data_IF_496695752321
#
_entry.id   IF_496695752321
#
_cell.length_a   1.000
_cell.length_b   1.000
_cell.length_c   1.000
_cell.angle_alpha   90.00
_cell.angle_beta   90.00
_cell.angle_gamma   90.00
#
_symmetry.space_group_name_H-M   'P 1'
#
loop_
_entity.id
_entity.type
_entity.pdbx_description
1 polymer ?
#
# COMPACT_ATOMS: atom_id res chain seq x y z
N UNK A 1 -15.66 1.36 -27.57
CA UNK A 1 -15.14 1.74 -26.75
C UNK A 1 -16.08 1.10 -25.44
N UNK A 2 -15.41 0.07 -24.16
CA UNK A 2 -16.16 0.06 -23.51
C UNK A 2 -16.68 1.32 -22.54
N UNK A 3 -18.03 1.55 -22.10
CA UNK A 3 -18.06 2.52 -21.23
C UNK A 3 -16.88 2.58 -19.90
N UNK A 4 -16.10 2.99 -19.16
CA UNK A 4 -15.47 3.37 -18.00
C UNK A 4 -16.75 4.06 -16.89
N UNK A 5 -16.88 3.25 -16.07
CA UNK A 5 -17.33 4.20 -15.16
C UNK A 5 -16.14 4.28 -13.78
N UNK A 6 -16.10 5.30 -13.31
CA UNK A 6 -15.67 5.99 -12.21
C UNK A 6 -16.44 5.54 -11.23
N UNK A 7 -15.57 5.32 -10.16
CA UNK A 7 -16.41 5.29 -8.38
C UNK A 7 -14.78 6.05 -7.73
N UNK A 8 -15.72 6.54 -6.60
CA UNK A 8 -14.79 6.84 -5.23
C UNK A 8 -14.99 6.04 -4.18
N UNK A 9 -13.94 5.90 -3.57
CA UNK A 9 -14.50 4.98 -2.68
C UNK A 9 -13.62 4.78 -1.15
N UNK A 10 -14.11 5.00 -0.21
CA UNK A 10 -13.70 5.55 1.40
C UNK A 10 -12.97 4.58 2.15
N UNK A 11 -11.63 4.41 2.23
CA UNK A 11 -11.80 3.97 3.45
C UNK A 11 -11.53 4.75 4.74
N UNK A 12 -12.36 4.23 5.53
CA UNK A 12 -12.61 5.44 6.64
C UNK A 12 -12.11 4.53 7.80
N UNK A 13 -10.87 5.03 8.18
CA UNK A 13 -9.80 4.66 9.25
C UNK A 13 -9.70 5.28 10.50
N UNK A 14 -9.85 4.11 11.26
CA UNK A 14 -9.86 4.98 13.15
C UNK A 14 -8.37 5.23 13.32
N UNK A 15 -7.94 5.53 14.47
CA UNK A 15 -6.62 5.94 14.98
C UNK A 15 -5.82 4.73 15.21
N UNK A 16 -6.75 3.60 15.78
CA UNK A 16 -6.20 2.37 15.55
C UNK A 16 -6.15 1.58 14.71
N UNK A 17 -6.68 1.82 13.40
CA UNK A 17 -5.92 0.85 12.05
C UNK A 17 -7.29 0.39 11.49
N UNK A 18 -8.64 0.01 12.12
CA UNK A 18 -9.64 -0.52 12.03
C UNK A 18 -10.65 0.31 10.84
N UNK A 19 -10.88 -0.29 9.88
CA UNK A 19 -12.03 0.17 8.64
C UNK A 19 -13.47 0.08 8.84
N UNK A 20 -13.90 1.06 8.25
CA UNK A 20 -15.38 0.62 8.28
C UNK A 20 -15.79 0.35 6.88
N UNK A 21 -16.73 -1.24 6.91
CA UNK A 21 -16.86 -1.74 5.68
C UNK A 21 -19.08 -1.73 6.21
N UNK A 22 -19.41 -2.01 4.71
CA UNK A 22 -20.67 -2.04 4.45
C UNK A 22 -21.26 -3.49 3.80
N UNK A 23 -22.27 -3.69 4.42
CA UNK A 23 -22.86 -5.15 3.45
C UNK A 23 -23.87 -4.56 2.44
N UNK A 24 -23.83 -5.17 1.42
CA UNK A 24 -24.57 -4.70 0.16
C UNK A 24 -25.90 -5.17 0.47
N UNK A 25 -27.22 -4.00 0.24
CA UNK A 25 -28.51 -4.41 1.04
C UNK A 25 -29.02 -5.67 -0.10
N UNK A 26 -30.46 -6.36 0.28
CA UNK A 26 -31.31 -7.54 -0.32
C UNK A 26 -31.05 -6.62 -1.91
N UNK A 27 -31.11 -7.25 -2.76
CA UNK A 27 -31.49 -6.71 -4.11
C UNK A 27 -30.69 -5.63 -5.01
N UNK A 28 -29.91 -5.55 -4.56
CA UNK A 28 -28.55 -4.93 -4.95
C UNK A 28 -27.82 -6.11 -5.96
N UNK A 29 -26.97 -5.86 -6.84
CA UNK A 29 -26.23 -6.85 -7.40
C UNK A 29 -24.98 -7.11 -5.87
N UNK A 30 -24.42 -8.38 -6.00
CA UNK A 30 -23.60 -8.74 -4.68
C UNK A 30 -24.30 -8.78 -3.78
N UNK A 31 -25.43 -8.50 -3.10
CA UNK A 31 -26.46 -8.58 -2.12
C UNK A 31 -25.65 -9.68 -1.03
N UNK A 32 -25.42 -9.02 0.41
CA UNK A 32 -24.45 -9.33 1.14
C UNK A 32 -22.95 -9.89 1.10
N UNK A 33 -22.59 -9.41 -0.09
CA UNK A 33 -21.59 -8.98 0.27
C UNK A 33 -20.83 -7.33 0.97
N UNK A 34 -19.63 -7.73 1.44
CA UNK A 34 -19.32 -6.35 2.06
C UNK A 34 -17.89 -5.24 1.15
N UNK A 35 -18.12 -4.34 1.41
CA UNK A 35 -17.35 -3.62 0.74
C UNK A 35 -16.88 -2.21 1.64
N UNK A 36 -15.95 -1.29 0.73
CA UNK A 36 -15.70 -0.01 1.37
C UNK A 36 -16.84 0.76 0.62
N UNK A 37 -17.16 2.04 1.65
CA UNK A 37 -18.31 3.03 1.14
C UNK A 37 -17.98 3.47 0.12
N UNK A 38 -19.01 4.23 -0.67
CA UNK A 38 -18.33 5.00 -2.02
C UNK A 38 -18.92 4.70 -3.46
N UNK A 39 -19.54 5.77 -4.19
CA UNK A 39 -20.10 5.63 -5.81
C UNK A 39 -19.75 5.95 -6.66
N UNK A 40 -20.58 6.37 -7.33
CA UNK A 40 -20.02 6.59 -8.91
C UNK A 40 -19.78 8.20 -8.81
N UNK A 41 -18.30 8.33 -9.34
CA UNK A 41 -18.69 9.72 -9.52
C UNK A 41 -19.25 10.10 -10.93
N UNK A 42 -19.74 11.59 -10.81
CA UNK A 42 -20.78 12.44 -11.84
C UNK A 42 -19.87 12.65 -12.93
N UNK A 43 -20.79 13.20 -13.93
CA UNK A 43 -20.17 13.97 -14.96
C UNK A 43 -19.33 15.00 -14.72
N UNK A 44 -18.28 15.59 -15.31
CA UNK A 44 -17.18 16.54 -14.57
C UNK A 44 -17.04 16.77 -13.22
N UNK A 45 -17.63 15.79 -12.57
CA UNK A 45 -17.07 15.73 -10.90
C UNK A 45 -15.41 14.97 -10.76
N UNK A 46 -14.33 15.64 -9.98
CA UNK A 46 -13.52 15.48 -9.45
C UNK A 46 -13.78 13.85 -8.39
N UNK A 47 -12.85 12.81 -8.57
CA UNK A 47 -13.00 11.65 -7.43
C UNK A 47 -12.83 11.72 -6.14
N UNK A 48 -12.41 13.36 -5.72
CA UNK A 48 -12.37 13.72 -3.98
C UNK A 48 -13.58 14.30 -3.83
N UNK A 49 -14.05 15.08 -4.29
CA UNK A 49 -15.55 15.60 -4.42
C UNK A 49 -16.68 14.54 -4.47
N UNK A 50 -16.86 13.53 -5.53
CA UNK A 50 -17.45 12.10 -5.30
C UNK A 50 -17.45 11.31 -3.94
N UNK A 51 -16.55 11.57 -3.38
CA UNK A 51 -15.88 10.88 -2.43
C UNK A 51 -16.71 11.62 -0.96
N UNK A 52 -16.27 13.10 -1.18
CA UNK A 52 -17.23 13.35 0.40
C UNK A 52 -18.93 13.61 -0.07
N UNK A 53 -19.42 13.63 -1.36
CA UNK A 53 -20.51 13.84 -1.41
C UNK A 53 -21.37 12.00 -1.31
N UNK A 54 -20.67 11.16 -1.61
CA UNK A 54 -21.15 10.23 -1.57
C UNK A 54 -21.24 9.21 -0.04
N UNK A 55 -19.96 10.17 0.88
CA UNK A 55 -20.10 9.18 2.45
C UNK A 55 -21.04 9.94 2.81
N UNK A 56 -21.63 11.35 2.30
CA UNK A 56 -22.18 12.08 3.27
C UNK A 56 -23.99 11.20 2.86
N UNK A 57 -24.07 10.53 1.73
CA UNK A 57 -25.16 10.30 1.36
C UNK A 57 -25.72 8.95 1.68
N UNK A 58 -24.38 8.00 1.74
CA UNK A 58 -24.43 6.51 2.42
C UNK A 58 -24.73 6.60 3.66
N UNK A 59 -23.72 7.56 4.28
CA UNK A 59 -23.24 7.60 5.96
C UNK A 59 -23.68 8.42 6.41
N UNK A 60 -23.78 9.55 5.79
CA UNK A 60 -23.90 10.65 6.79
C UNK A 60 -22.67 11.54 6.95
N UNK A 61 -21.79 11.24 6.74
CA UNK A 61 -20.40 11.99 7.25
C UNK A 61 -20.17 12.75 6.33
N UNK A 62 -19.10 13.67 6.69
CA UNK A 62 -18.42 14.66 5.57
C UNK A 62 -16.69 14.57 5.99
N UNK A 63 -16.02 13.66 5.28
CA UNK A 63 -14.71 13.39 5.31
C UNK A 63 -13.92 15.01 4.96
N UNK A 64 -13.13 15.39 6.36
CA UNK A 64 -12.47 16.39 6.55
C UNK A 64 -11.11 16.77 6.17
N UNK A 65 -10.35 14.95 6.06
CA UNK A 65 -8.87 14.99 5.79
C UNK A 65 -8.86 13.48 5.21
N UNK A 66 -8.54 13.61 4.75
CA UNK A 66 -8.20 12.18 3.23
C UNK A 66 -6.85 12.27 2.44
N UNK A 67 -6.67 11.39 1.90
CA UNK A 67 -5.53 11.06 0.89
C UNK A 67 -5.79 10.42 -0.21
N UNK A 68 -5.48 10.35 -1.65
CA UNK A 68 -5.79 9.57 -2.48
C UNK A 68 -4.64 8.38 -2.28
N UNK A 69 -5.10 7.19 -2.83
CA UNK A 69 -4.08 6.03 -2.24
C UNK A 69 -3.70 5.26 -3.50
N UNK A 70 -4.74 4.55 -4.09
CA UNK A 70 -4.54 3.41 -5.24
C UNK A 70 -5.83 3.64 -6.10
N UNK A 71 -5.31 3.51 -7.31
CA UNK A 71 -6.76 3.59 -8.61
C UNK A 71 -6.31 1.88 -9.10
N UNK A 72 -7.72 1.23 -9.40
CA UNK A 72 -7.86 -0.33 -9.77
C UNK A 72 -8.90 -0.02 -10.78
N UNK A 73 -8.71 -0.49 -12.04
CA UNK A 73 -9.47 -1.14 -12.81
C UNK A 73 -10.19 -2.47 -12.35
N UNK A 74 -11.39 -2.76 -12.79
CA UNK A 74 -12.14 -4.25 -12.68
C UNK A 74 -12.88 -4.35 -13.87
N UNK A 75 -12.61 -5.35 -14.87
CA UNK A 75 -13.40 -5.55 -15.89
C UNK A 75 -14.61 -6.50 -15.64
N UNK A 76 -15.76 -6.40 -15.70
CA UNK A 76 -16.83 -7.03 -16.06
C UNK A 76 -16.57 -7.31 -17.27
N UNK A 77 -17.19 -8.94 -17.44
CA UNK A 77 -16.97 -9.71 -18.57
C UNK A 77 -18.65 -8.98 -19.19
N UNK A 78 -19.10 -9.16 -20.65
CA UNK A 78 -20.53 -9.41 -20.98
C UNK A 78 -21.18 -10.59 -20.30
N UNK A 79 -22.18 -10.37 -19.91
CA UNK A 79 -23.24 -11.69 -19.70
C UNK A 79 -24.17 -12.06 -20.92
N UNK A 80 -24.11 -13.42 -21.07
CA UNK A 80 -25.01 -13.97 -21.90
C UNK A 80 -26.09 -14.73 -21.39
N UNK A 81 -27.52 -14.56 -21.78
CA UNK A 81 -28.69 -15.31 -21.44
C UNK A 81 -28.16 -17.03 -21.90
N UNK A 82 -28.83 -18.04 -21.76
CA UNK A 82 -28.33 -19.47 -21.80
C UNK A 82 -28.75 -19.40 -23.58
N UNK A 83 -29.46 -18.75 -24.09
CA UNK A 83 -29.94 -18.74 -25.62
C UNK A 83 -28.85 -17.99 -26.33
N UNK A 84 -27.89 -17.53 -26.15
CA UNK A 84 -26.81 -16.25 -26.63
C UNK A 84 -26.31 -14.99 -26.81
N UNK A 85 -28.10 -14.66 -26.23
CA UNK A 85 -28.22 -13.19 -26.28
C UNK A 85 -27.64 -12.64 -25.13
N UNK A 86 -27.01 -11.26 -25.31
CA UNK A 86 -26.26 -10.59 -24.64
C UNK A 86 -27.39 -10.26 -23.89
N UNK A 87 -27.09 -10.27 -22.19
CA UNK A 87 -27.70 -9.65 -21.19
C UNK A 87 -27.39 -8.38 -20.50
N UNK A 88 -25.52 -8.03 -20.49
CA UNK A 88 -25.06 -7.06 -20.18
C UNK A 88 -23.47 -7.32 -21.03
N UNK A 89 -23.73 -5.67 -21.39
CA UNK A 89 -22.28 -5.28 -22.04
C UNK A 89 -21.17 -5.57 -21.34
N UNK A 90 -20.39 -5.85 -21.28
CA UNK A 90 -18.80 -5.87 -21.05
C UNK A 90 -18.78 -4.54 -19.91
N UNK A 91 -18.22 -4.17 -19.10
CA UNK A 91 -17.80 -2.82 -18.69
C UNK A 91 -16.55 -3.10 -17.61
N UNK A 92 -16.31 -2.03 -17.60
CA UNK A 92 -14.62 -1.10 -16.69
C UNK A 92 -15.19 -0.68 -16.10
N UNK A 93 -15.15 -0.78 -14.56
CA UNK A 93 -14.93 0.09 -13.23
C UNK A 93 -13.96 0.61 -12.80
N UNK A 94 -13.83 2.09 -12.78
CA UNK A 94 -12.22 2.68 -12.42
C UNK A 94 -12.73 3.01 -10.73
N UNK A 95 -11.67 2.69 -9.96
CA UNK A 95 -12.04 2.46 -8.28
C UNK A 95 -10.81 3.72 -8.40
N UNK A 96 -11.29 4.94 -7.67
CA UNK A 96 -10.12 5.83 -6.49
C UNK A 96 -10.50 5.44 -5.22
N UNK A 97 -9.19 5.00 -5.00
CA UNK A 97 -9.22 4.84 -3.22
C UNK A 97 -9.00 5.64 -2.63
N UNK A 98 -9.19 6.21 -1.21
CA UNK A 98 -8.78 7.09 -0.19
C UNK A 98 -9.07 6.64 0.70
N UNK A 99 -8.02 7.00 1.56
CA UNK A 99 -7.51 6.19 3.28
C UNK A 99 -8.53 7.89 3.29
N UNK A 100 -9.55 8.08 4.17
CA UNK A 100 -10.62 8.86 5.53
C UNK A 100 -9.76 8.86 6.53
N UNK A 101 -8.73 9.70 7.00
CA UNK A 101 -8.43 9.25 8.60
C UNK A 101 -8.96 10.40 9.88
N UNK A 102 -9.94 11.61 9.02
CA UNK A 102 -10.62 12.63 9.81
C UNK A 102 -12.06 12.79 9.04
N UNK A 103 -13.26 13.06 9.88
CA UNK A 103 -14.31 13.20 9.20
C UNK A 103 -15.48 13.84 10.82
N UNK A 104 -16.31 14.74 9.82
CA UNK A 104 -17.61 15.15 11.07
C UNK A 104 -18.59 13.94 10.87
N UNK A 105 -19.46 14.16 11.69
CA UNK A 105 -20.63 13.26 11.99
C UNK A 105 -20.43 11.75 12.41
N UNK A 106 -20.99 11.07 12.84
CA UNK A 106 -21.19 9.61 13.24
C UNK A 106 -21.51 8.83 12.00
N UNK A 107 -20.72 7.62 11.74
CA UNK A 107 -21.13 7.10 10.66
C UNK A 107 -22.75 6.23 10.90
N UNK A 108 -23.33 6.38 10.07
CA UNK A 108 -24.97 5.42 10.04
C UNK A 108 -25.17 4.92 8.71
N UNK A 109 -26.38 3.92 8.60
CA UNK A 109 -26.42 3.74 7.47
C UNK A 109 -27.98 4.03 6.89
N UNK A 110 -27.77 4.89 6.17
CA UNK A 110 -28.31 5.50 5.29
C UNK A 110 -29.33 4.95 4.29
N UNK A 111 -28.74 3.70 3.59
CA UNK A 111 -29.24 2.85 2.69
C UNK A 111 -29.71 1.25 3.34
N UNK A 112 -30.20 1.59 4.33
CA UNK A 112 -30.19 0.16 4.74
C UNK A 112 -29.15 -0.86 4.82
N UNK A 113 -27.93 -0.49 4.49
CA UNK A 113 -26.67 -1.18 4.65
C UNK A 113 -26.66 -1.67 5.88
N UNK A 114 -26.30 -3.16 6.79
CA UNK A 114 -24.95 -2.99 7.53
C UNK A 114 -23.81 -2.83 7.77
N UNK A 115 -23.43 -2.28 8.83
CA UNK A 115 -22.38 -1.50 9.04
C UNK A 115 -21.12 -2.25 10.22
N UNK A 116 -20.12 -2.24 9.84
CA UNK A 116 -19.35 -2.93 11.03
C UNK A 116 -17.73 -2.32 10.71
N UNK A 117 -17.29 -2.39 11.79
CA UNK A 117 -16.16 -1.86 11.69
C UNK A 117 -15.00 -3.22 12.26
N UNK A 118 -14.31 -3.34 10.95
CA UNK A 118 -13.37 -4.83 11.16
C UNK A 118 -11.79 -4.14 11.17
N UNK A 119 -11.25 -4.95 11.55
CA UNK A 119 -9.71 -4.93 11.41
C UNK A 119 -9.13 -5.87 10.48
N UNK A 120 -8.41 -4.40 9.62
CA UNK A 120 -7.80 -5.21 8.14
C UNK A 120 -6.89 -6.84 8.38
N UNK A 121 -6.49 -6.91 9.05
CA UNK A 121 -5.52 -8.22 9.35
C UNK A 121 -6.42 -9.04 10.10
N UNK A 122 -7.72 -8.98 10.77
CA UNK A 122 -8.44 -10.13 10.89
C UNK A 122 -10.15 -9.80 10.93
N UNK A 123 -10.07 -10.01 9.68
CA UNK A 123 -12.14 -9.80 9.79
C UNK A 123 -12.85 -10.82 9.67
N UNK A 124 -13.93 -9.94 10.61
CA UNK A 124 -15.16 -10.69 11.14
C UNK A 124 -15.66 -11.20 10.45
N UNK A 125 -15.93 -10.32 9.39
CA UNK A 125 -16.95 -10.41 8.23
C UNK A 125 -16.64 -11.10 6.89
N UNK A 126 -17.50 -11.13 6.05
CA UNK A 126 -17.97 -11.71 4.67
C UNK A 126 -19.10 -12.22 4.34
N UNK A 127 -19.11 -12.91 3.04
CA UNK A 127 -18.10 -12.49 1.53
C UNK A 127 -17.95 -11.20 1.70
N UNK A 128 -16.55 -10.94 1.11
CA UNK A 128 -15.87 -10.04 0.58
C UNK A 128 -16.08 -9.52 -1.07
N UNK A 129 -16.27 -7.97 -1.70
CA UNK A 129 -16.42 -8.25 -3.22
C UNK A 129 -14.78 -8.92 -3.40
N UNK A 130 -14.92 -9.38 -4.90
CA UNK A 130 -13.45 -9.92 -5.30
C UNK A 130 -12.25 -8.56 -5.39
N UNK A 131 -12.63 -7.01 -5.75
CA UNK A 131 -11.73 -5.89 -5.97
C UNK A 131 -11.50 -5.18 -4.42
N UNK A 132 -11.74 -6.33 -3.35
CA UNK A 132 -10.85 -5.52 -2.11
C UNK A 132 -10.24 -5.90 -1.73
N UNK A 133 -10.41 -7.37 -1.89
CA UNK A 133 -8.76 -8.43 -1.13
C UNK A 133 -7.56 -7.84 -1.33
N UNK A 134 -7.01 -7.09 -2.84
CA UNK A 134 -5.86 -6.09 -2.92
C UNK A 134 -5.46 -4.95 -2.09
N UNK A 135 -7.05 -4.20 -1.27
CA UNK A 135 -6.70 -3.29 -0.67
C UNK A 135 -6.45 -3.63 1.08
N UNK A 136 -7.19 -4.52 1.39
CA UNK A 136 -6.78 -5.33 2.08
C UNK A 136 -5.76 -5.72 2.40
N UNK A 137 -5.01 -6.56 1.54
CA UNK A 137 -3.87 -7.17 1.95
C UNK A 137 -2.59 -5.68 1.47
N UNK A 138 -3.28 -4.82 1.02
CA UNK A 138 -2.87 -3.33 0.84
C UNK A 138 -2.54 -2.53 2.42
N UNK A 139 -3.66 -2.24 3.13
CA UNK A 139 -3.89 -1.86 4.63
C UNK A 139 -3.34 -2.36 5.24
N UNK A 140 -2.60 -4.17 4.96
CA UNK A 140 -1.78 -4.79 6.01
C UNK A 140 -0.30 -4.55 5.83
N UNK A 141 0.29 -3.41 5.08
CA UNK A 141 1.20 -3.22 4.86
C UNK A 141 1.57 -2.00 5.72
N UNK A 142 2.76 -1.61 6.64
CA UNK A 142 2.99 -0.78 7.61
C UNK A 142 3.48 0.49 6.40
N UNK A 143 3.02 1.89 7.05
CA UNK A 143 3.40 3.06 6.67
C UNK A 143 4.84 3.36 6.34
N UNK A 144 5.72 2.79 7.26
CA UNK A 144 7.05 3.18 7.60
C UNK A 144 7.93 1.78 7.52
N UNK A 145 8.67 1.78 6.32
CA UNK A 145 9.33 1.51 5.68
C UNK A 145 11.11 1.37 5.56
N UNK A 146 11.93 0.46 7.02
CA UNK A 146 13.02 0.80 7.15
C UNK A 146 14.26 0.21 6.55
N UNK A 147 15.11 0.04 5.83
CA UNK A 147 16.14 0.16 5.05
C UNK A 147 17.29 0.00 6.25
N UNK A 148 17.99 -0.95 6.43
CA UNK A 148 19.10 -1.22 6.87
C UNK A 148 20.81 -0.26 6.74
N UNK A 149 20.73 0.19 8.04
CA UNK A 149 22.33 0.91 7.85
C UNK A 149 23.57 0.40 8.82
N UNK A 150 23.37 -0.33 8.51
CA UNK A 150 24.59 -0.90 9.58
C UNK A 150 26.19 -0.43 8.72
N UNK A 151 26.19 -0.12 7.83
CA UNK A 151 27.76 0.12 7.29
C UNK A 151 28.15 1.61 8.14
N UNK A 152 27.16 2.51 8.03
CA UNK A 152 27.38 3.34 8.35
C UNK A 152 27.17 3.58 10.35
N UNK A 153 26.03 2.71 10.63
CA UNK A 153 26.18 2.85 11.89
C UNK A 153 27.52 2.02 13.25
N UNK A 154 27.67 1.29 12.37
CA UNK A 154 28.48 0.31 12.92
C UNK A 154 27.23 -0.95 13.75
N UNK A 155 27.73 -2.14 14.35
CA UNK A 155 26.41 -3.18 14.89
C UNK A 155 26.08 -2.78 15.99
N UNK A 156 27.04 -2.35 17.00
CA UNK A 156 26.24 -2.07 18.44
C UNK A 156 25.28 -1.02 18.22
N UNK A 157 25.58 -0.01 17.34
CA UNK A 157 24.68 1.09 17.04
C UNK A 157 23.39 0.98 16.12
N UNK A 158 23.59 0.32 15.66
CA UNK A 158 22.22 0.01 15.25
C UNK A 158 21.36 -1.21 15.36
N UNK A 159 21.98 -2.18 16.03
CA UNK A 159 20.82 -3.12 16.88
C UNK A 159 20.73 -2.12 17.90
N UNK A 160 21.13 -1.08 19.09
CA UNK A 160 20.53 -0.13 19.61
C UNK A 160 19.38 0.22 19.02
N UNK A 161 19.71 0.97 17.88
CA UNK A 161 18.97 1.93 17.10
C UNK A 161 17.61 0.90 16.93
N UNK A 162 17.62 -0.50 16.24
CA UNK A 162 16.58 -1.07 16.06
C UNK A 162 16.14 -1.31 16.94
N UNK A 163 16.59 -2.12 18.40
CA UNK A 163 15.15 -2.03 19.58
C UNK A 163 14.92 -1.08 19.75
N UNK A 164 15.09 0.40 19.82
CA UNK A 164 14.49 1.49 19.94
C UNK A 164 13.18 1.41 19.11
N UNK A 165 13.46 1.54 17.50
CA UNK A 165 12.67 1.38 16.84
C UNK A 165 11.26 0.42 16.94
N UNK A 166 11.49 -0.74 16.84
CA UNK A 166 10.99 -1.28 17.43
C UNK A 166 9.71 -1.34 18.27
N UNK A 167 10.12 -1.50 19.52
CA UNK A 167 9.64 -0.53 20.72
C UNK A 167 8.70 0.47 20.08
N UNK A 168 8.97 1.48 19.52
CA UNK A 168 8.10 2.39 18.52
C UNK A 168 7.26 2.04 17.89
N UNK A 169 7.47 0.88 17.60
CA UNK A 169 6.15 0.14 16.54
C UNK A 169 6.78 -0.23 15.09
N UNK A 170 8.23 -0.13 14.79
CA UNK A 170 8.63 0.21 13.54
C UNK A 170 8.27 -1.65 13.05
N UNK A 171 7.16 -1.41 11.97
CA UNK A 171 6.71 -3.41 11.77
C UNK A 171 7.46 -3.71 9.83
N UNK A 172 8.23 -2.90 9.68
CA UNK A 172 8.70 -3.07 7.89
C UNK A 172 10.03 -2.98 7.55
N UNK A 173 11.19 -3.95 8.07
CA UNK A 173 12.48 -3.43 7.65
C UNK A 173 12.98 -4.22 6.30
N UNK A 174 14.01 -4.24 5.77
CA UNK A 174 14.49 -4.32 4.55
C UNK A 174 16.23 -4.92 4.70
N UNK A 175 16.72 -6.06 5.12
CA UNK A 175 17.58 -6.06 5.59
C UNK A 175 18.92 -5.71 3.54
N UNK A 176 19.48 -4.85 4.05
CA UNK A 176 20.43 -4.23 2.59
C UNK A 176 21.56 -3.72 2.97
N UNK A 177 22.60 -4.94 3.11
CA UNK A 177 24.22 -4.49 3.52
C UNK A 177 25.05 -5.15 2.29
N UNK A 178 24.82 -3.95 1.41
CA UNK A 178 25.89 -4.35 0.05
C UNK A 178 27.14 -4.66 0.49
N UNK A 179 27.71 -4.07 1.69
CA UNK A 179 29.36 -4.43 1.88
C UNK A 179 29.93 -5.72 2.70
N UNK A 180 28.50 -6.23 2.59
CA UNK A 180 29.33 -7.73 4.11
C UNK A 180 29.46 -8.90 2.75
N UNK A 181 30.22 -9.63 3.31
CA UNK A 181 29.87 -10.93 2.68
C UNK A 181 28.71 -11.60 2.90
N UNK A 182 28.37 -12.96 2.22
CA UNK A 182 27.04 -13.50 1.97
C UNK A 182 27.18 -14.45 3.79
N UNK A 183 28.20 -14.71 4.07
CA UNK A 183 28.03 -15.41 5.43
C UNK A 183 28.07 -14.27 6.40
N UNK A 184 28.53 -13.27 6.44
CA UNK A 184 27.87 -11.92 7.56
C UNK A 184 27.06 -11.50 7.65
N UNK A 185 25.87 -11.41 6.35
CA UNK A 185 24.64 -10.95 5.61
C UNK A 185 24.50 -11.80 6.41
N UNK A 186 24.45 -13.30 6.12
CA UNK A 186 23.66 -14.14 6.46
C UNK A 186 23.11 -14.18 8.01
N UNK A 187 24.57 -13.97 8.96
CA UNK A 187 24.52 -13.83 10.05
C UNK A 187 24.03 -12.63 10.79
N UNK A 188 24.44 -11.31 10.70
CA UNK A 188 23.15 -10.17 10.77
C UNK A 188 21.26 -10.27 10.19
N UNK A 189 21.34 -11.05 9.14
CA UNK A 189 20.43 -11.10 8.92
C UNK A 189 19.18 -12.12 9.95
N UNK A 190 19.48 -13.18 10.53
CA UNK A 190 19.36 -13.56 11.50
C UNK A 190 19.04 -13.19 12.56
N UNK A 191 19.98 -12.46 13.38
CA UNK A 191 20.37 -11.61 14.12
C UNK A 191 19.01 -10.78 13.91
N UNK A 192 19.06 -9.93 13.36
CA UNK A 192 18.09 -9.09 12.89
C UNK A 192 16.17 -9.65 13.22
N UNK A 193 16.06 -10.63 12.38
CA UNK A 193 15.34 -10.97 12.10
C UNK A 193 14.47 -11.87 13.79
N UNK A 194 15.34 -12.66 14.03
CA UNK A 194 15.19 -12.79 15.66
C UNK A 194 14.18 -11.93 16.59
N UNK A 195 14.99 -10.88 16.58
CA UNK A 195 14.59 -9.61 17.24
C UNK A 195 13.49 -8.97 16.45
N UNK A 196 13.64 -8.89 15.52
CA UNK A 196 12.03 -8.06 14.56
C UNK A 196 10.83 -9.23 14.60
N UNK A 197 10.99 -10.41 14.91
CA UNK A 197 10.00 -11.79 15.24
C UNK A 197 9.32 -11.45 16.39
N UNK A 198 10.11 -10.58 17.87
CA UNK A 198 9.33 -10.61 19.00
C UNK A 198 8.69 -9.59 18.56
N UNK A 199 8.52 -8.43 18.00
CA UNK A 199 7.13 -7.35 17.40
C UNK A 199 6.50 -7.81 16.86
N UNK A 200 6.82 -9.00 16.03
CA UNK A 200 5.33 -8.97 14.85
C UNK A 200 5.99 -8.37 13.82
N UNK A 201 7.41 -7.80 13.30
CA UNK A 201 7.89 -6.87 12.35
C UNK A 201 8.28 -7.66 11.34
N UNK A 202 7.73 -6.97 9.96
CA UNK A 202 8.03 -8.47 8.83
C UNK A 202 9.64 -7.65 8.46
N UNK A 203 10.20 -8.90 7.95
CA UNK A 203 11.57 -8.46 7.69
C UNK A 203 12.25 -9.25 6.22
N UNK A 204 12.39 -8.28 5.15
CA UNK A 204 12.50 -8.57 4.08
C UNK A 204 13.98 -8.50 3.48
N UNK A 205 14.54 -9.58 2.65
CA UNK A 205 15.95 -9.81 1.69
C UNK A 205 16.04 -8.60 0.64
N UNK A 206 16.96 -7.89 0.80
CA UNK A 206 16.87 -7.17 -0.37
C UNK A 206 18.04 -8.20 -1.58
N UNK A 207 17.29 -8.41 -3.34
CA UNK A 207 18.28 -9.02 -3.93
C UNK A 207 17.84 -10.54 -3.99
N UNK A 208 17.67 -11.32 -2.84
CA UNK A 208 18.21 -12.72 -2.62
C UNK A 208 17.00 -13.55 -2.22
N UNK A 209 15.80 -14.05 -3.19
CA UNK A 209 14.41 -14.52 -2.55
C UNK A 209 15.13 -16.28 -2.35
N UNK A 210 16.19 -16.63 -2.72
CA UNK A 210 16.50 -18.16 -1.98
C UNK A 210 16.82 -17.34 -0.30
N UNK A 211 18.18 -16.95 0.01
CA UNK A 211 17.93 -16.40 1.47
C UNK A 211 17.12 -15.99 1.96
N UNK A 212 16.05 -15.07 1.47
CA UNK A 212 14.57 -14.71 1.94
C UNK A 212 13.79 -15.85 2.73
N UNK A 213 13.79 -17.46 1.75
CA UNK A 213 13.09 -18.41 1.99
C UNK A 213 13.88 -19.53 2.93
N UNK A 214 15.20 -19.14 3.03
CA UNK A 214 16.01 -20.04 3.74
C UNK A 214 15.82 -19.30 5.04
N UNK A 215 16.10 -18.41 5.55
CA UNK A 215 15.80 -17.62 6.60
C UNK A 215 14.30 -17.50 7.25
N UNK A 216 13.79 -17.77 6.52
CA UNK A 216 11.88 -17.80 6.96
C UNK A 216 11.50 -16.64 7.19
N UNK A 217 12.12 -15.58 6.00
CA UNK A 217 11.97 -13.89 6.48
C UNK A 217 10.61 -13.70 5.55
N UNK A 218 9.98 -12.98 5.78
CA UNK A 218 8.28 -12.38 5.17
C UNK A 218 8.39 -12.42 4.00
N UNK A 219 9.40 -12.00 3.01
CA UNK A 219 9.52 -11.40 1.55
C UNK A 219 11.05 -11.28 1.07
N UNK A 220 10.81 -10.64 -0.45
CA UNK A 220 12.36 -10.48 -1.20
C UNK A 220 11.65 -9.00 -1.36
N UNK A 221 13.02 -7.80 -1.38
CA UNK A 221 12.72 -6.55 -2.40
C UNK A 221 13.59 -6.61 -3.56
N UNK A 222 13.69 -6.55 -4.79
CA UNK A 222 14.30 -6.47 -5.92
C UNK A 222 14.93 -5.13 -5.58
N UNK A 223 15.91 -5.07 -6.49
CA UNK A 223 16.32 -3.92 -7.62
C UNK A 223 16.00 -3.91 -8.88
N UNK A 224 15.31 -2.50 -9.15
CA UNK A 224 14.95 -2.10 -10.59
C UNK A 224 15.42 -3.33 -12.04
N UNK A 225 16.74 -3.16 -11.76
CA UNK A 225 16.94 -4.66 -12.50
C UNK A 225 17.18 -5.88 -12.53
N UNK A 226 16.73 -6.63 -11.33
CA UNK A 226 15.87 -7.71 -11.39
C UNK A 226 14.36 -7.56 -11.58
N UNK A 227 13.80 -6.54 -10.92
CA UNK A 227 12.89 -6.73 -11.92
C UNK A 227 12.38 -6.94 -12.84
N UNK A 228 13.07 -5.94 -13.61
CA UNK A 228 12.84 -5.80 -15.50
C UNK A 228 13.34 -7.70 -15.95
N UNK A 229 13.88 -8.29 -15.32
CA UNK A 229 14.64 -9.63 -15.73
C UNK A 229 13.11 -10.48 -15.02
N UNK A 230 12.40 -10.33 -14.14
CA UNK A 230 11.91 -10.95 -13.67
C UNK A 230 10.24 -11.79 -14.30
N UNK A 231 10.74 -12.95 -14.30
CA UNK A 231 9.55 -13.66 -15.07
C UNK A 231 8.39 -13.92 -14.62
N UNK A 232 8.11 -14.35 -12.92
CA UNK A 232 7.19 -14.44 -12.18
C UNK A 232 7.60 -13.91 -11.07
N UNK A 233 6.70 -13.49 -10.01
CA UNK A 233 6.62 -13.16 -8.96
C UNK A 233 6.52 -14.72 -7.74
N UNK A 234 7.63 -14.47 -7.39
CA UNK A 234 8.04 -15.63 -5.99
C UNK A 234 7.11 -16.14 -5.23
N UNK A 235 6.31 -17.12 -5.39
CA UNK A 235 5.24 -17.70 -4.47
C UNK A 235 5.30 -17.28 -2.81
N UNK A 236 4.60 -17.27 -2.07
CA UNK A 236 4.73 -17.16 -0.43
C UNK A 236 5.42 -16.34 -0.49
N UNK A 237 5.41 -15.20 -0.51
CA UNK A 237 6.76 -14.17 -0.14
C UNK A 237 6.15 -12.89 -0.25
N UNK A 238 6.25 -12.62 0.47
CA UNK A 238 6.26 -10.36 0.28
C UNK A 238 6.98 -10.00 -0.78
N UNK A 239 6.56 -9.18 -1.79
CA UNK A 239 7.58 -9.01 -3.09
C UNK A 239 7.77 -7.95 -3.24
N UNK A 240 8.74 -6.79 -3.15
CA UNK A 240 8.66 -5.38 -3.42
C UNK A 240 9.69 -4.91 -4.09
N UNK A 241 9.61 -4.47 -4.78
CA UNK A 241 10.69 -4.16 -5.80
C UNK A 241 11.39 -2.40 -5.96
N UNK A 242 12.25 -1.86 -6.39
CA UNK A 242 12.42 -0.28 -6.23
C UNK A 242 12.43 -0.31 -7.93
N UNK A 243 11.54 1.23 -8.15
CA UNK A 243 11.19 1.54 -9.11
C UNK A 243 11.87 2.93 -9.52
N UNK A 244 11.82 3.45 -10.53
CA UNK A 244 12.68 4.82 -10.74
C UNK A 244 11.56 5.40 -12.14
N UNK A 245 10.71 4.94 -12.59
CA UNK A 245 10.09 5.58 -13.78
C UNK A 245 8.92 4.48 -13.95
N UNK A 246 8.21 5.03 -15.17
CA UNK A 246 6.70 3.85 -15.46
C UNK A 246 6.87 2.63 -15.91
N UNK A 247 8.04 2.64 -16.80
CA UNK A 247 8.27 1.32 -17.28
C UNK A 247 7.87 -0.02 -15.75
N UNK A 248 9.77 0.18 -15.00
CA UNK A 248 9.56 -0.33 -13.92
C UNK A 248 8.14 -0.36 -12.74
N UNK A 249 7.49 0.24 -13.00
CA UNK A 249 6.14 0.33 -12.47
C UNK A 249 4.91 -0.38 -12.87
N UNK A 250 4.68 -0.03 -14.33
CA UNK A 250 3.87 -1.29 -14.96
C UNK A 250 4.03 -2.85 -15.12
N UNK A 251 5.72 -2.96 -14.74
CA UNK A 251 6.61 -4.37 -14.88
C UNK A 251 5.63 -4.68 -13.36
N UNK A 252 5.92 -3.76 -12.14
CA UNK A 252 5.70 -4.70 -11.28
C UNK A 252 4.31 -4.78 -10.75
N UNK A 253 3.38 -3.58 -11.97
CA UNK A 253 2.09 -4.27 -11.83
C UNK A 253 1.43 -5.72 -12.89
N UNK A 254 2.37 -5.74 -13.89
CA UNK A 254 2.31 -7.06 -14.59
C UNK A 254 2.72 -7.95 -13.85
N UNK A 255 3.56 -8.37 -12.83
CA UNK A 255 3.91 -9.56 -12.03
C UNK A 255 3.26 -9.59 -10.68
N UNK A 256 2.48 -9.06 -10.55
CA UNK A 256 1.56 -8.44 -9.49
C UNK A 256 1.96 -8.55 -8.14
N UNK A 257 3.22 -7.64 -8.00
CA UNK A 257 3.84 -7.46 -6.98
C UNK A 257 3.22 -6.54 -5.90
N UNK A 258 3.61 -6.70 -4.46
CA UNK A 258 2.80 -6.53 -3.29
C UNK A 258 3.24 -4.76 -3.01
N UNK A 259 4.22 -4.11 -3.07
CA UNK A 259 4.40 -2.84 -3.07
C UNK A 259 5.68 -2.71 -3.76
N UNK A 260 6.11 -1.24 -4.16
CA UNK A 260 7.02 -0.82 -5.19
C UNK A 260 7.67 0.47 -3.83
N UNK A 261 9.26 1.21 -4.28
CA UNK A 261 9.15 2.15 -3.59
C UNK A 261 9.75 2.96 -4.72
N UNK A 262 9.40 4.13 -4.94
CA UNK A 262 9.65 4.90 -6.56
C UNK A 262 10.61 6.07 -5.82
N UNK A 263 11.75 6.21 -6.34
CA UNK A 263 12.59 7.35 -6.08
C UNK A 263 13.68 7.83 -6.89
N UNK A 264 14.43 8.90 -6.73
CA UNK A 264 14.20 9.71 -5.38
C UNK A 264 13.62 10.87 -5.50
N UNK A 265 12.99 10.90 -4.54
CA UNK A 265 11.84 12.12 -4.40
C UNK A 265 12.68 13.31 -4.57
N UNK A 266 14.28 13.62 -3.10
CA UNK A 266 14.71 14.34 -3.08
C UNK A 266 16.05 13.70 -2.99
N UNK A 267 16.94 15.10 -3.07
CA UNK A 267 18.47 14.98 -3.53
C UNK A 267 18.44 14.36 -1.74
N UNK A 268 19.38 13.29 -2.23
CA UNK A 268 19.85 12.46 -1.04
C UNK A 268 21.18 12.57 -0.94
N UNK A 269 22.01 12.83 0.46
CA UNK A 269 22.93 12.66 0.76
C UNK A 269 23.72 11.19 0.22
N UNK A 270 23.62 10.28 -0.50
CA UNK A 270 24.14 8.83 -0.97
C UNK A 270 24.56 9.72 -2.44
N UNK A 271 23.50 10.26 -3.36
CA UNK A 271 23.48 10.92 -4.55
C UNK A 271 23.05 12.04 -4.48
N UNK A 272 23.92 13.04 -4.38
CA UNK A 272 23.44 14.35 -4.02
C UNK A 272 23.27 15.77 -5.31
N UNK A 273 23.60 14.62 -6.57
CA UNK A 273 23.85 15.50 -7.94
C UNK A 273 22.77 14.62 -8.94
N UNK A 274 22.29 13.31 -7.84
CA UNK A 274 21.10 13.28 -9.17
C UNK A 274 19.95 14.00 -9.44
N UNK A 275 19.34 13.59 -10.43
CA UNK A 275 18.19 14.02 -11.11
C UNK A 275 16.90 12.79 -10.32
N UNK A 276 16.35 14.54 -9.56
CA UNK A 276 15.26 13.91 -8.72
C UNK A 276 13.82 13.96 -9.12
N UNK A 277 12.79 12.79 -8.84
CA UNK A 277 11.67 12.78 -9.43
C UNK A 277 10.58 14.43 -8.80
N UNK A 278 10.79 14.32 -7.77
CA UNK A 278 10.10 15.72 -6.73
C UNK A 278 8.47 14.95 -6.42
N UNK A 279 8.06 15.49 -6.38
CA UNK A 279 6.18 15.54 -5.73
C UNK A 279 5.23 15.45 -6.22
N UNK A 280 5.64 16.36 -7.70
CA UNK A 280 4.70 16.29 -9.20
C UNK A 280 4.70 15.28 -9.56
N UNK A 281 5.76 15.35 -10.58
CA UNK A 281 6.37 13.51 -11.32
C UNK A 281 5.86 12.26 -10.29
N UNK A 282 6.22 11.99 -9.12
CA UNK A 282 5.48 11.41 -8.47
C UNK A 282 3.98 10.86 -8.29
N UNK A 283 3.50 12.18 -7.88
CA UNK A 283 1.85 12.30 -8.02
C UNK A 283 1.69 11.65 -9.43
N UNK A 284 2.08 12.16 -10.60
CA UNK A 284 1.82 11.85 -12.04
C UNK A 284 1.60 10.56 -12.36
N UNK A 285 2.78 9.82 -11.39
CA UNK A 285 3.25 8.62 -12.09
C UNK A 285 2.14 7.84 -11.36
N UNK A 286 1.43 8.11 -9.98
CA UNK A 286 0.68 7.16 -9.11
C UNK A 286 -0.77 7.49 -9.63
N UNK A 287 -1.59 8.42 -10.74
CA UNK A 287 -2.49 8.40 -10.87
C UNK A 287 -3.75 7.62 -11.46
N UNK A 288 -3.10 6.43 -11.84
CA UNK A 288 -3.29 5.25 -12.28
C UNK A 288 -2.90 4.19 -12.11
N UNK A 289 -2.27 3.83 -10.41
CA UNK A 289 -1.32 3.01 -9.93
C UNK A 289 -2.46 2.67 -8.83
N UNK A 290 -1.95 0.72 -9.21
CA UNK A 290 -2.98 -0.21 -8.52
C UNK A 290 -2.19 -0.55 -7.32
N UNK A 291 -0.87 -0.67 -7.27
CA UNK A 291 0.16 -1.49 -5.95
C UNK A 291 0.49 -0.15 -5.05
N UNK A 292 0.48 -0.64 -3.70
CA UNK A 292 1.14 0.13 -2.74
C UNK A 292 2.42 1.19 -3.01
N UNK A 293 2.72 2.27 -2.99
CA UNK A 293 3.88 2.82 -2.95
C UNK A 293 4.72 3.77 -1.05
N UNK A 294 5.56 3.13 -1.60
CA UNK A 294 6.65 3.83 -0.72
C UNK A 294 7.57 4.96 -1.06
N UNK A 295 7.13 6.18 -0.59
CA UNK A 295 8.46 7.42 -1.64
C UNK A 295 9.49 6.84 -0.31
N UNK A 296 10.57 6.91 -1.46
CA UNK A 296 12.06 6.60 -1.18
C UNK A 296 12.91 8.13 -1.62
N UNK A 297 14.19 8.39 -0.99
CA UNK A 297 15.08 9.20 -1.58
C UNK A 297 14.55 10.51 -1.18
N UNK A 298 16.09 10.87 0.23
CA UNK A 298 16.04 12.44 1.15
C UNK A 298 14.88 12.63 2.13
N UNK A 299 13.98 10.91 2.53
CA UNK A 299 12.61 10.98 3.61
C UNK A 299 13.07 11.56 4.82
N UNK A 300 12.70 12.37 5.23
CA UNK A 300 12.11 12.17 6.99
C UNK A 300 10.73 11.52 7.48
N UNK A 301 10.68 11.14 9.04
CA UNK A 301 9.16 10.84 9.53
C UNK A 301 8.54 11.88 9.22
N UNK A 302 8.70 13.11 8.77
CA UNK A 302 7.78 13.98 9.67
C UNK A 302 7.17 14.32 8.03
N UNK A 303 7.61 13.97 7.21
CA UNK A 303 6.90 14.05 5.37
C UNK A 303 6.23 12.83 4.83
N UNK A 304 5.43 11.88 5.87
CA UNK A 304 4.66 11.04 5.86
C UNK A 304 3.22 11.57 5.29
N UNK A 305 2.70 13.06 6.02
CA UNK A 305 1.65 13.64 5.21
C UNK A 305 1.82 13.97 4.06
N UNK A 306 3.07 14.91 3.47
CA UNK A 306 3.05 15.23 2.04
C UNK A 306 2.77 13.87 1.26
N UNK A 307 3.92 12.55 1.52
CA UNK A 307 3.89 11.59 0.83
C UNK A 307 2.60 11.21 0.61
N UNK A 308 1.92 11.52 1.51
CA UNK A 308 0.45 10.67 0.88
C UNK A 308 -0.44 11.66 0.67
N UNK A 309 -0.19 12.79 0.92
CA UNK A 309 -1.20 13.88 -0.24
C UNK A 309 -0.61 13.58 -1.56
N UNK A 310 0.37 13.11 -1.84
CA UNK A 310 1.27 12.90 -3.38
C UNK A 310 0.21 11.25 -3.85
N UNK A 311 -0.20 10.30 -3.29
CA UNK A 311 -0.49 8.98 -3.32
C UNK A 311 0.63 7.90 -2.67
N UNK A 312 1.52 8.37 -2.32
CA UNK A 312 2.10 7.21 -0.96
C UNK A 312 1.55 6.77 -0.07
N UNK A 313 1.55 5.18 -0.41
CA UNK A 313 1.47 4.34 1.10
C UNK A 313 1.94 5.04 1.89
N UNK A 314 3.13 5.57 1.85
CA UNK A 314 3.92 5.72 2.91
C UNK A 314 5.23 5.63 2.66
N UNK A 315 6.16 5.71 3.54
CA UNK A 315 7.87 6.42 3.51
C UNK A 315 8.81 5.49 3.95
N UNK A 316 9.72 5.25 3.17
CA UNK A 316 10.78 4.04 3.20
C UNK A 316 11.84 5.37 3.24
N UNK A 317 12.95 4.43 4.54
CA UNK A 317 13.83 5.24 4.93
C UNK A 317 14.90 4.56 5.25
N UNK A 318 16.49 4.99 5.00
CA UNK A 318 17.58 4.09 5.04
C UNK A 318 18.42 4.74 6.36
N UNK A 319 18.18 6.35 6.68
CA UNK A 319 18.92 6.95 7.48
C UNK A 319 17.69 7.31 9.03
N UNK A 320 17.07 7.85 7.83
CA UNK A 320 16.13 9.15 9.29
C UNK A 320 15.31 8.16 10.33
N UNK A 321 15.08 6.97 10.07
CA UNK A 321 14.69 5.70 10.64
C UNK A 321 15.36 5.25 12.13
N UNK A 322 16.26 5.11 11.65
CA UNK A 322 17.35 4.96 12.96
C UNK A 322 18.05 5.89 13.47
N UNK A 323 17.48 7.26 14.18
CA UNK A 323 17.76 8.60 14.89
C UNK A 323 16.70 8.31 16.38
N UNK A 324 17.73 8.18 17.45
CA UNK A 324 17.30 7.86 18.65
C UNK A 324 16.39 8.55 19.25
N UNK A 325 15.80 9.93 18.99
CA UNK A 325 14.99 10.50 19.47
C UNK A 325 13.45 10.86 18.86
N UNK A 326 13.05 9.75 18.00
CA UNK A 326 11.80 9.52 16.79
C UNK A 326 10.81 8.92 17.42
N UNK A 327 9.27 9.27 16.88
CA UNK A 327 8.32 8.59 17.00
C UNK A 327 7.45 8.13 16.35
N UNK A 328 7.23 6.54 16.38
CA UNK A 328 6.89 6.16 15.26
C UNK A 328 5.25 6.17 15.18
#
# INVERSE_FOLDING_TARGET
MSEITHAAVGIIQRDDGWVLLGQRPVGKPWSGYWEFPGGKVEEDEAPAHALVRELQEELGITATHFYPWIVRSYNYPAKYHADGSLDSAAKTVKLHFFVVVEWHGEPKSLEQQQLSWQNPAQLEVGPMLPANAPILAALNLPQFYAITNLQELGEEVFFKCLQQALNKGLKLIQVREKHLSAQDLYAFAIKLSRMAALYGAKVVINSDASLAKQLGAAGVHFTAAQLMNLTAKPENLLCGAACHNNAELEKAVALGLDYVTLSPISPTRSHPEAETLGWVKFSELLSDYPIPVYALGGMQMDDLDTARQHGAHGLAMQRAVWSANQTL
#
